data_IF_628111089235
#
_entry.id   IF_628111089235
#
_cell.length_a   1.000
_cell.length_b   1.000
_cell.length_c   1.000
_cell.angle_alpha   90.00
_cell.angle_beta   90.00
_cell.angle_gamma   90.00
#
_symmetry.space_group_name_H-M   'P 1'
#
loop_
_entity.id
_entity.type
_entity.pdbx_description
1 polymer ?
#
# COMPACT_ATOMS: atom_id res chain seq x y z
N UNK A 1 -33.90 18.66 50.40
CA UNK A 1 -33.60 18.15 48.73
C UNK A 1 -32.52 17.92 48.03
N UNK A 2 -32.05 16.72 47.86
CA UNK A 2 -30.84 16.85 47.44
C UNK A 2 -30.91 16.29 46.01
N UNK A 3 -29.85 17.31 45.09
CA UNK A 3 -29.79 17.14 43.61
C UNK A 3 -28.96 16.22 43.57
N UNK A 4 -29.66 14.72 43.06
CA UNK A 4 -28.47 13.79 42.20
C UNK A 4 -27.42 14.54 40.86
N UNK A 5 -26.56 14.51 40.54
CA UNK A 5 -26.20 15.09 39.54
C UNK A 5 -25.79 13.39 38.94
N UNK A 6 -26.34 13.11 37.54
CA UNK A 6 -26.07 12.30 36.65
C UNK A 6 -25.49 12.67 35.78
N UNK A 7 -23.99 12.35 36.48
CA UNK A 7 -22.75 12.72 35.21
C UNK A 7 -22.97 12.24 33.99
N UNK A 8 -22.98 12.40 32.72
CA UNK A 8 -22.65 11.83 31.62
C UNK A 8 -21.51 11.68 31.36
N UNK A 9 -21.43 9.78 31.59
CA UNK A 9 -19.66 9.51 31.21
C UNK A 9 -20.01 9.59 29.63
N UNK A 10 -19.18 11.06 29.44
CA UNK A 10 -18.46 11.16 27.61
C UNK A 10 -17.35 9.41 27.65
N UNK A 11 -18.10 8.84 26.92
CA UNK A 11 -16.41 8.15 26.39
C UNK A 11 -15.55 8.75 25.52
N UNK A 12 -14.78 9.60 26.54
CA UNK A 12 -13.29 10.17 25.54
C UNK A 12 -13.02 8.58 25.04
N UNK A 13 -13.37 8.80 23.51
CA UNK A 13 -12.59 7.66 22.62
C UNK A 13 -10.56 8.24 23.11
N UNK A 14 -9.84 7.18 23.57
CA UNK A 14 -8.52 7.35 23.80
C UNK A 14 -7.83 7.97 22.08
N UNK A 15 -6.77 8.84 22.13
CA UNK A 15 -6.41 9.04 20.82
C UNK A 15 -5.75 7.55 20.16
N UNK A 16 -5.33 6.46 20.82
CA UNK A 16 -5.08 5.40 20.56
C UNK A 16 -6.26 4.35 19.93
N UNK A 17 -7.73 4.59 20.30
CA UNK A 17 -8.77 3.79 19.60
C UNK A 17 -8.75 4.46 18.33
N UNK A 18 -8.42 5.58 18.28
CA UNK A 18 -8.90 6.69 17.08
C UNK A 18 -7.80 5.86 16.00
N UNK A 19 -6.42 5.81 16.01
CA UNK A 19 -5.29 4.90 15.10
C UNK A 19 -5.44 3.47 14.89
N UNK A 20 -6.51 2.63 14.94
CA UNK A 20 -6.35 1.50 14.61
C UNK A 20 -6.62 1.08 13.45
N UNK A 21 -6.34 -0.13 13.31
CA UNK A 21 -7.06 -0.70 11.62
C UNK A 21 -8.61 -0.73 11.48
N UNK A 22 -9.05 -1.12 12.75
CA UNK A 22 -10.66 -1.25 12.77
C UNK A 22 -11.27 0.59 12.04
N UNK A 23 -10.38 1.54 12.75
CA UNK A 23 -10.98 2.95 12.21
C UNK A 23 -10.28 2.92 10.74
N UNK A 24 -9.17 2.34 10.26
CA UNK A 24 -8.97 2.71 9.01
C UNK A 24 -9.77 1.38 8.01
N UNK A 25 -10.36 0.34 8.53
CA UNK A 25 -11.37 -0.39 7.93
C UNK A 25 -12.92 0.02 7.58
N UNK A 26 -13.30 1.33 8.49
CA UNK A 26 -14.31 2.00 8.53
C UNK A 26 -14.46 2.90 7.17
N UNK A 27 -13.47 2.93 6.93
CA UNK A 27 -13.20 3.95 5.40
C UNK A 27 -13.77 3.39 4.79
N UNK A 28 -13.64 1.70 4.68
CA UNK A 28 -13.85 0.66 3.81
C UNK A 28 -13.11 1.13 2.20
N UNK A 29 -11.70 0.48 2.70
CA UNK A 29 -10.75 0.68 1.43
C UNK A 29 -11.04 -0.38 0.50
N UNK A 30 -10.72 -0.39 -0.70
CA UNK A 30 -11.11 -1.26 -1.69
C UNK A 30 -10.14 -2.29 -1.79
N UNK A 31 -8.89 -2.18 -1.63
CA UNK A 31 -7.65 -3.56 -1.02
C UNK A 31 -6.96 -2.79 0.41
N UNK A 32 -6.48 -3.80 0.54
CA UNK A 32 -5.35 -3.49 1.69
C UNK A 32 -4.89 -4.89 2.24
N UNK A 33 -3.25 -4.41 1.94
CA UNK A 33 -2.11 -5.73 2.42
C UNK A 33 -1.61 -5.21 2.97
N UNK A 34 -1.50 -6.17 3.91
CA UNK A 34 -0.33 -6.04 5.58
C UNK A 34 0.41 -6.86 5.10
N UNK A 35 1.47 -6.68 4.82
CA UNK A 35 2.68 -7.43 5.13
C UNK A 35 3.25 -8.00 6.45
N UNK A 36 3.16 -7.61 7.65
CA UNK A 36 3.64 -7.83 8.92
C UNK A 36 2.45 -8.07 9.95
N UNK A 37 1.05 -8.92 8.86
CA UNK A 37 0.00 -9.90 9.78
C UNK A 37 0.06 -11.13 9.30
N UNK A 38 0.73 -12.06 9.84
CA UNK A 38 1.03 -13.80 9.31
C UNK A 38 -0.60 -14.13 9.55
N UNK A 39 -1.41 -13.78 9.47
CA UNK A 39 -2.56 -14.19 9.56
C UNK A 39 -3.42 -13.98 8.48
N UNK A 40 -2.32 -13.01 7.56
CA UNK A 40 -2.80 -13.04 6.07
C UNK A 40 -2.25 -13.48 5.07
N UNK A 41 -0.99 -14.20 5.55
CA UNK A 41 0.62 -14.40 4.46
C UNK A 41 0.57 -16.11 4.11
N UNK A 42 0.31 -16.72 3.38
CA UNK A 42 0.26 -18.12 2.98
C UNK A 42 1.54 -18.30 2.07
N UNK A 43 2.61 -19.37 2.07
CA UNK A 43 3.82 -19.60 1.36
C UNK A 43 3.55 -20.27 -0.36
N UNK A 44 2.46 -20.53 -0.25
CA UNK A 44 1.76 -20.85 -1.72
C UNK A 44 0.52 -20.26 -2.16
N UNK A 45 0.20 -20.20 -3.46
CA UNK A 45 -0.93 -19.55 -4.26
C UNK A 45 -2.11 -20.29 -3.49
N UNK A 46 -2.37 -21.02 -3.53
CA UNK A 46 -3.70 -21.66 -2.80
C UNK A 46 -4.14 -21.44 -1.71
N UNK A 47 -2.87 -20.88 -0.53
CA UNK A 47 -3.11 -20.72 0.61
C UNK A 47 -2.87 -21.66 1.80
N UNK A 48 -2.75 -22.68 1.25
CA UNK A 48 -2.18 -24.29 2.40
C UNK A 48 -1.20 -23.90 3.28
N UNK A 49 -0.77 -23.54 3.43
CA UNK A 49 0.79 -23.66 4.15
C UNK A 49 1.18 -21.49 4.73
N UNK A 50 1.12 -21.61 5.95
CA UNK A 50 1.16 -20.23 6.54
C UNK A 50 2.20 -19.85 6.64
N UNK A 51 2.64 -18.59 6.29
CA UNK A 51 3.71 -17.77 5.82
C UNK A 51 4.47 -18.31 8.19
N UNK A 52 5.50 -18.38 8.35
CA UNK A 52 5.46 -18.77 9.98
C UNK A 52 7.10 -18.19 10.44
N UNK A 53 8.45 -18.09 9.16
CA UNK A 53 9.64 -18.17 9.56
C UNK A 53 10.32 -16.83 8.56
N UNK A 54 11.15 -16.20 9.14
CA UNK A 54 12.06 -14.90 8.07
C UNK A 54 12.31 -16.02 6.90
N UNK A 55 12.14 -15.62 5.69
CA UNK A 55 12.58 -16.06 4.65
C UNK A 55 11.56 -16.70 3.83
N UNK A 56 10.27 -16.84 5.04
CA UNK A 56 9.63 -17.98 3.48
C UNK A 56 8.93 -17.52 2.67
N UNK A 57 8.71 -17.76 1.86
CA UNK A 57 8.55 -17.20 0.30
C UNK A 57 6.43 -16.40 0.89
N UNK A 58 6.46 -15.64 0.01
CA UNK A 58 5.12 -15.14 0.15
C UNK A 58 4.37 -15.49 -0.97
N UNK A 59 3.20 -16.31 -1.43
CA UNK A 59 2.89 -17.19 -2.41
C UNK A 59 1.06 -16.47 -2.48
N UNK A 60 0.48 -16.16 -1.39
CA UNK A 60 -0.75 -15.44 -0.94
C UNK A 60 -0.59 -14.04 -0.02
N UNK A 61 -1.62 -13.07 -0.56
CA UNK A 61 -1.75 -12.25 0.97
C UNK A 61 -3.14 -12.22 0.82
N UNK A 62 -3.93 -12.38 2.15
CA UNK A 62 -5.25 -11.84 1.73
C UNK A 62 -5.60 -10.24 1.99
N UNK A 63 -6.91 -9.79 1.35
CA UNK A 63 -7.07 -8.85 1.38
C UNK A 63 -7.74 -8.69 2.58
N UNK A 64 -7.01 -7.69 3.41
CA UNK A 64 -7.53 -7.06 4.74
C UNK A 64 -9.20 -5.90 4.62
N UNK A 65 -9.53 -5.67 3.15
CA UNK A 65 -10.80 -4.56 3.39
C UNK A 65 -11.98 -5.17 3.09
N UNK A 66 -11.88 -7.07 3.26
CA UNK A 66 -13.18 -7.48 2.96
C UNK A 66 -13.95 -7.71 1.76
N UNK A 67 -13.09 -7.50 0.79
CA UNK A 67 -13.63 -7.40 -1.04
C UNK A 67 -12.92 -9.01 -1.37
N UNK A 68 -11.91 -9.37 -0.63
CA UNK A 68 -11.07 -10.78 -1.23
C UNK A 68 -10.71 -10.17 -2.59
N UNK A 69 -9.82 -9.27 -2.85
CA UNK A 69 -9.16 -8.92 -3.93
C UNK A 69 -7.82 -9.12 -3.07
N UNK A 70 -7.39 -10.89 -2.96
CA UNK A 70 -6.06 -11.32 -2.61
C UNK A 70 -5.33 -10.95 -3.75
N UNK A 71 -3.99 -11.16 -3.04
CA UNK A 71 -2.81 -10.92 -3.86
C UNK A 71 -2.29 -12.83 -3.67
N UNK A 72 -1.67 -13.15 -4.74
CA UNK A 72 -1.17 -14.70 -5.26
C UNK A 72 0.08 -14.41 -6.28
N UNK A 73 0.91 -15.38 -6.31
CA UNK A 73 1.51 -16.08 -7.41
C UNK A 73 2.13 -17.23 -7.86
N UNK A 74 1.66 -18.09 -8.51
CA UNK A 74 1.55 -19.37 -8.80
C UNK A 74 2.66 -19.83 -8.80
N UNK A 75 3.90 -19.36 -9.34
CA UNK A 75 5.70 -19.39 -9.36
C UNK A 75 6.37 -19.09 -8.44
N UNK A 76 6.98 -20.55 -7.76
CA UNK A 76 7.93 -20.17 -6.68
C UNK A 76 8.54 -19.51 -6.88
N UNK A 77 9.40 -19.19 -7.58
CA UNK A 77 11.03 -18.33 -7.75
C UNK A 77 10.49 -17.06 -8.30
N UNK A 78 9.17 -16.40 -8.08
CA UNK A 78 8.89 -15.21 -8.28
C UNK A 78 8.06 -14.48 -7.09
N UNK A 79 8.15 -15.15 -6.30
CA UNK A 79 7.21 -14.99 -4.74
C UNK A 79 8.29 -14.22 -3.91
N UNK A 80 8.13 -13.21 -3.62
CA UNK A 80 8.75 -12.09 -2.14
C UNK A 80 9.11 -13.07 -1.31
N UNK A 81 10.07 -12.64 -0.36
CA UNK A 81 10.33 -13.38 0.97
C UNK A 81 9.79 -12.43 2.06
N UNK A 82 9.11 -12.85 2.98
CA UNK A 82 8.94 -12.39 4.27
C UNK A 82 10.24 -12.40 5.03
N UNK A 83 10.52 -10.86 5.53
CA UNK A 83 11.18 -10.83 6.45
C UNK A 83 11.37 -9.86 7.62
N UNK A 84 11.39 -10.42 8.50
CA UNK A 84 11.15 -10.14 10.29
C UNK A 84 12.44 -8.59 10.28
N UNK A 85 11.44 -7.86 11.55
CA UNK A 85 12.63 -6.90 11.98
C UNK A 85 13.00 -5.65 11.18
N UNK A 86 12.26 -5.63 9.96
CA UNK A 86 12.39 -4.56 8.39
C UNK A 86 12.16 -3.06 8.94
N UNK A 87 10.76 -2.88 9.48
CA UNK A 87 10.51 -1.21 10.28
C UNK A 87 9.75 -1.51 11.37
N UNK A 88 10.11 -0.20 12.32
CA UNK A 88 9.58 -0.12 13.37
C UNK A 88 8.92 -1.63 14.60
N UNK A 89 10.40 -2.86 14.13
CA UNK A 89 10.17 -4.24 14.43
C UNK A 89 8.98 -4.88 14.22
N UNK A 90 8.54 -4.50 13.00
CA UNK A 90 7.40 -5.21 12.29
C UNK A 90 8.57 -6.26 11.00
N UNK A 91 7.76 -6.77 10.30
CA UNK A 91 7.98 -8.10 8.96
C UNK A 91 7.52 -7.04 8.13
N UNK A 92 8.55 -7.09 6.75
CA UNK A 92 7.88 -6.65 5.49
C UNK A 92 8.35 -7.78 4.61
N UNK A 93 7.71 -7.42 3.12
CA UNK A 93 7.87 -8.37 2.17
C UNK A 93 9.31 -7.84 1.38
N UNK A 94 9.92 -8.39 1.37
CA UNK A 94 10.85 -8.36 0.18
C UNK A 94 11.08 -8.49 -0.98
N UNK A 95 11.18 -7.89 -2.67
CA UNK A 95 11.24 -8.78 -3.13
C UNK A 95 13.13 -8.28 -3.96
N UNK A 96 13.05 -9.42 -4.91
CA UNK A 96 14.51 -9.58 -5.35
C UNK A 96 15.08 -9.14 -6.34
N UNK A 97 13.90 -8.40 -7.53
CA UNK A 97 13.99 -7.86 -8.96
C UNK A 97 13.24 -8.80 -9.53
N UNK A 98 13.28 -9.85 -9.13
CA UNK A 98 12.43 -10.93 -9.95
C UNK A 98 11.14 -10.97 -9.55
N UNK A 99 10.51 -10.53 -8.51
CA UNK A 99 9.16 -11.30 -7.76
C UNK A 99 8.28 -10.33 -7.83
N UNK A 100 7.33 -10.49 -7.65
CA UNK A 100 6.16 -10.02 -8.01
C UNK A 100 4.47 -11.02 -7.34
N UNK A 101 3.65 -10.20 -7.43
CA UNK A 101 2.00 -10.33 -6.60
C UNK A 101 0.88 -9.56 -7.36
N UNK A 102 -0.24 -10.67 -7.59
CA UNK A 102 -0.95 -10.01 -8.19
C UNK A 102 -2.70 -10.46 -7.54
N UNK A 103 -3.30 -9.34 -8.03
CA UNK A 103 -4.77 -10.12 -7.72
C UNK A 103 -5.42 -10.14 -9.22
N UNK A 104 -6.33 -10.69 -8.82
CA UNK A 104 -7.50 -10.93 -9.95
C UNK A 104 -7.95 -9.84 -10.20
N UNK A 105 -8.40 -10.11 -11.52
CA UNK A 105 -9.26 -8.50 -11.90
C UNK A 105 -10.44 -8.10 -10.88
N UNK A 106 -10.43 -7.03 -10.71
CA UNK A 106 -11.90 -6.24 -10.43
C UNK A 106 -12.52 -5.27 -10.85
N UNK A 107 -13.85 -5.13 -10.61
CA UNK A 107 -14.54 -4.08 -11.31
C UNK A 107 -13.49 -2.57 -11.29
N UNK A 108 -13.90 -2.23 -12.40
CA UNK A 108 -13.06 -1.03 -12.83
C UNK A 108 -13.56 -0.08 -12.00
N UNK A 109 -12.10 0.62 -11.71
CA UNK A 109 -11.92 1.84 -10.39
C UNK A 109 -11.42 3.02 -11.41
N UNK A 110 -12.70 3.95 -11.36
CA UNK A 110 -12.10 4.99 -12.36
C UNK A 110 -11.78 6.12 -10.80
N UNK A 111 -10.59 6.85 -11.59
CA UNK A 111 -10.33 8.41 -10.53
C UNK A 111 -11.43 8.89 -10.35
N UNK A 112 -11.14 10.33 -9.12
CA UNK A 112 -10.41 9.70 -8.51
C UNK A 112 -10.34 8.98 -7.34
N UNK A 113 -9.24 8.33 -7.26
CA UNK A 113 -8.78 7.45 -5.92
C UNK A 113 -7.91 7.68 -5.31
N UNK A 114 -7.53 6.89 -4.03
CA UNK A 114 -6.62 7.37 -3.14
C UNK A 114 -6.02 6.17 -2.69
N UNK A 115 -4.12 6.45 -2.59
CA UNK A 115 -3.73 4.80 -2.54
C UNK A 115 -2.48 5.56 -1.52
N UNK A 116 -2.13 4.40 -0.47
CA UNK A 116 -1.09 4.72 0.72
C UNK A 116 -0.45 3.36 0.46
N UNK A 117 0.84 3.91 0.30
CA UNK A 117 2.19 2.65 0.26
C UNK A 117 3.10 2.95 1.41
N UNK A 118 3.33 2.01 2.10
CA UNK A 118 4.30 2.13 3.05
C UNK A 118 5.52 1.25 2.34
N UNK A 119 7.17 1.91 1.67
CA UNK A 119 8.41 0.92 1.02
C UNK A 119 9.27 1.59 1.74
N UNK A 120 10.07 0.17 0.97
CA UNK A 120 11.76 1.06 1.20
C UNK A 120 12.18 0.27 0.04
N UNK A 121 13.62 1.04 -0.73
CA UNK A 121 14.55 0.50 -1.53
C UNK A 121 15.76 1.12 -1.14
N UNK A 122 16.31 -0.06 -0.88
CA UNK A 122 17.63 0.35 -0.33
C UNK A 122 18.96 0.49 -1.42
N UNK A 123 18.58 -0.11 -2.19
CA UNK A 123 19.46 -0.64 -3.09
C UNK A 123 19.26 -0.19 -4.94
N UNK A 124 18.23 1.09 -4.79
CA UNK A 124 17.84 1.29 -6.11
C UNK A 124 19.35 1.33 -7.05
N UNK A 125 18.87 0.55 -8.21
CA UNK A 125 19.68 0.40 -9.25
C UNK A 125 18.95 0.66 -10.64
N UNK A 126 17.94 1.36 -11.02
CA UNK A 126 17.30 1.67 -11.92
C UNK A 126 15.83 1.85 -12.40
N UNK A 127 15.53 1.52 -13.04
CA UNK A 127 13.40 1.07 -12.83
C UNK A 127 12.77 0.46 -12.46
N UNK A 128 12.69 0.26 -11.55
CA UNK A 128 11.74 -0.36 -10.31
C UNK A 128 10.25 0.32 -9.73
N UNK A 129 9.68 -1.11 -10.08
CA UNK A 129 8.31 -0.64 -10.34
C UNK A 129 7.84 -1.17 -8.83
N UNK A 130 7.31 -0.06 -7.63
CA UNK A 130 6.57 -1.13 -6.30
C UNK A 130 4.94 -1.68 -6.53
N UNK A 131 4.49 -1.04 -7.68
CA UNK A 131 2.98 -1.65 -7.38
C UNK A 131 2.47 -1.33 -9.15
N UNK A 132 1.92 -1.28 -9.50
CA UNK A 132 1.49 -1.48 -11.37
C UNK A 132 -0.52 -1.61 -11.27
N UNK A 133 -0.69 -1.41 -12.29
CA UNK A 133 -2.13 -2.26 -12.53
C UNK A 133 -1.50 -3.83 -13.06
N UNK A 134 -2.93 -4.31 -13.32
CA UNK A 134 -2.74 -5.90 -14.23
C UNK A 134 -3.35 -5.71 -15.93
N UNK A 135 -3.11 -4.49 -16.55
CA UNK A 135 -3.63 -4.32 -18.01
C UNK A 135 -2.62 -2.92 -17.83
N UNK A 136 -2.67 -2.76 -19.70
CA UNK A 136 -1.87 -2.00 -20.18
C UNK A 136 -2.31 -0.45 -20.09
N UNK A 137 -3.97 -0.66 -20.23
CA UNK A 137 -4.69 0.40 -20.40
C UNK A 137 -5.93 0.63 -19.00
N UNK A 138 -5.53 0.07 -18.11
CA UNK A 138 -5.90 0.41 -16.46
C UNK A 138 -5.42 0.18 -15.60
N UNK A 139 -4.11 0.89 -15.41
CA UNK A 139 -3.00 1.07 -14.48
C UNK A 139 -2.77 2.38 -13.79
N UNK A 140 -2.71 2.05 -12.90
CA UNK A 140 -2.33 2.98 -11.91
C UNK A 140 -0.79 2.60 -11.25
N UNK A 141 0.11 3.24 -11.45
CA UNK A 141 1.61 2.57 -11.28
C UNK A 141 2.35 3.83 -9.91
N UNK A 142 3.29 3.80 -9.11
CA UNK A 142 4.56 3.80 -8.81
C UNK A 142 5.59 3.29 -9.03
N UNK A 143 6.74 4.16 -9.71
CA UNK A 143 8.15 3.53 -10.10
C UNK A 143 9.23 4.54 -9.63
N UNK A 144 10.81 3.83 -9.71
CA UNK A 144 11.59 4.72 -9.63
C UNK A 144 12.17 4.72 -10.78
N UNK A 145 12.36 6.21 -11.47
CA UNK A 145 13.12 6.49 -12.24
C UNK A 145 13.87 7.88 -12.68
N UNK A 146 15.08 8.08 -12.65
CA UNK A 146 16.10 9.06 -12.86
C UNK A 146 16.62 9.80 -10.93
N UNK A 147 16.38 9.09 -10.16
CA UNK A 147 16.65 9.13 -8.60
C UNK A 147 15.24 9.72 -8.31
N UNK A 148 14.07 9.36 -8.89
CA UNK A 148 13.05 9.97 -8.02
C UNK A 148 11.47 8.97 -8.32
N UNK A 149 10.68 9.00 -7.50
CA UNK A 149 9.76 8.38 -7.76
C UNK A 149 8.42 9.01 -8.39
N UNK A 150 8.37 8.32 -10.02
CA UNK A 150 7.31 8.10 -10.51
C UNK A 150 5.71 7.83 -10.15
N UNK A 151 4.96 8.69 -10.95
CA UNK A 151 3.51 8.00 -10.47
C UNK A 151 3.05 8.67 -11.97
N UNK A 152 2.24 7.29 -12.28
CA UNK A 152 1.21 6.85 -13.56
C UNK A 152 -0.01 6.47 -14.00
N UNK A 153 -1.01 7.10 -14.16
CA UNK A 153 -2.06 6.52 -14.83
C UNK A 153 -2.60 6.93 -16.17
N UNK A 154 -1.97 6.70 -17.47
CA UNK A 154 -1.99 7.31 -18.27
C UNK A 154 -0.74 8.22 -18.64
N UNK A 155 -0.51 9.12 -17.98
CA UNK A 155 0.54 10.25 -18.20
C UNK A 155 1.08 9.93 -17.02
N UNK A 156 2.40 10.24 -16.91
CA UNK A 156 3.78 10.02 -15.62
C UNK A 156 3.98 11.48 -15.57
N UNK A 157 4.31 11.66 -13.89
CA UNK A 157 5.04 12.38 -13.78
C UNK A 157 6.08 12.46 -12.29
N UNK A 158 6.97 12.96 -12.15
CA UNK A 158 7.55 12.78 -11.29
C UNK A 158 7.86 13.40 -9.76
N UNK A 159 7.86 13.05 -8.80
CA UNK A 159 8.33 14.18 -7.44
C UNK A 159 8.54 13.25 -5.98
N UNK A 160 9.39 13.68 -5.51
CA UNK A 160 9.57 12.76 -4.19
C UNK A 160 11.07 11.83 -4.84
N UNK A 161 11.46 11.62 -3.61
CA UNK A 161 12.93 10.65 -3.52
C UNK A 161 12.51 9.00 -4.13
N UNK A 162 13.40 8.68 -4.36
CA UNK A 162 13.33 7.32 -4.24
C UNK A 162 13.80 6.97 -2.58
N UNK A 163 13.03 5.80 -2.13
CA UNK A 163 12.76 5.25 -0.60
C UNK A 163 13.47 4.39 -0.28
N UNK A 164 14.68 4.56 -0.22
CA UNK A 164 16.26 4.34 0.41
C UNK A 164 15.80 4.11 1.93
N UNK A 165 15.10 4.89 2.60
CA UNK A 165 14.84 4.39 3.69
C UNK A 165 13.54 4.39 3.84
N UNK A 166 12.68 3.72 4.61
CA UNK A 166 11.06 3.59 4.93
C UNK A 166 10.33 4.67 5.00
N UNK A 167 9.40 4.92 3.45
CA UNK A 167 8.50 5.91 3.10
C UNK A 167 7.38 5.49 3.09
N UNK A 168 6.42 6.50 4.02
CA UNK A 168 4.86 6.22 3.40
C UNK A 168 4.82 7.43 2.71
N UNK A 169 3.86 7.22 1.36
CA UNK A 169 3.66 7.84 0.37
C UNK A 169 2.15 7.97 0.19
N UNK A 170 1.65 8.82 0.12
CA UNK A 170 0.03 9.11 -0.35
C UNK A 170 -0.03 10.23 -1.73
N UNK A 171 -0.66 9.20 -2.53
CA UNK A 171 -1.40 9.68 -3.48
C UNK A 171 -2.54 9.74 -4.07
N UNK A 172 -3.53 11.14 -4.22
CA UNK A 172 -4.92 10.70 -4.79
C UNK A 172 -4.77 11.24 -6.16
N UNK A 173 -4.74 10.34 -7.35
CA UNK A 173 -4.94 9.80 -8.82
C UNK A 173 -6.38 11.09 -8.95
N UNK A 174 -5.91 12.21 -9.74
CA UNK A 174 -7.29 12.76 -9.91
C UNK A 174 -6.91 13.61 -11.19
N UNK A 175 -6.68 12.70 -12.30
CA UNK A 175 -5.90 13.57 -13.73
C UNK A 175 -5.14 14.64 -13.70
N UNK A 176 -5.13 15.73 -14.03
CA UNK A 176 -4.06 16.90 -14.05
C UNK A 176 -3.63 17.38 -12.74
N UNK A 177 -4.60 16.81 -11.99
CA UNK A 177 -4.32 17.47 -10.35
C UNK A 177 -4.23 16.42 -8.97
N UNK A 178 -3.34 15.42 -9.55
CA UNK A 178 -3.14 14.44 -8.33
C UNK A 178 -2.26 14.89 -7.44
N UNK A 179 -2.29 15.07 -6.42
CA UNK A 179 -1.43 15.45 -5.34
C UNK A 179 -0.73 14.24 -4.57
N UNK A 180 0.74 14.23 -4.33
CA UNK A 180 1.64 13.64 -4.16
C UNK A 180 1.95 13.59 -2.45
N UNK A 181 2.18 13.10 -1.31
CA UNK A 181 2.50 13.39 -0.21
C UNK A 181 3.65 12.60 0.21
N UNK A 182 4.79 12.73 0.71
CA UNK A 182 5.72 11.77 1.76
C UNK A 182 5.71 11.93 3.41
N UNK A 183 5.85 11.21 3.43
CA UNK A 183 6.04 11.32 4.83
C UNK A 183 5.05 12.43 5.69
N UNK A 184 3.59 12.45 4.93
CA UNK A 184 2.57 13.05 5.63
C UNK A 184 2.63 14.62 4.88
N UNK A 185 3.81 15.30 4.38
CA UNK A 185 4.25 16.39 3.57
C UNK A 185 3.99 16.23 1.89
N UNK A 186 3.16 16.91 1.69
CA UNK A 186 2.92 17.68 0.20
C UNK A 186 3.96 18.23 -0.69
N UNK A 187 4.37 17.15 -1.24
CA UNK A 187 5.55 17.21 -2.24
C UNK A 187 5.55 17.72 -3.81
N UNK A 188 4.53 17.24 -4.47
CA UNK A 188 4.30 17.85 -5.61
C UNK A 188 2.40 17.33 -5.71
N UNK A 189 2.29 18.13 -7.44
CA UNK A 189 1.02 17.82 -8.03
C UNK A 189 1.53 17.47 -9.02
N UNK A 190 0.73 16.80 -10.07
CA UNK A 190 0.94 17.05 -11.41
C UNK A 190 -0.42 16.15 -12.46
N UNK A 191 0.11 15.94 -13.39
CA UNK A 191 -1.20 15.29 -14.23
C UNK A 191 -0.66 13.76 -14.49
N UNK A 192 -1.48 12.91 -13.98
CA UNK A 192 -1.30 11.06 -13.87
C UNK A 192 -1.96 10.36 -14.84
N UNK A 193 -2.72 11.26 -15.73
CA UNK A 193 -3.51 11.02 -16.81
C UNK A 193 -4.88 10.46 -16.17
N UNK A 194 -5.75 9.92 -17.30
CA UNK A 194 -7.10 9.55 -17.21
C UNK A 194 -7.24 8.37 -16.79
N UNK A 195 -6.46 7.04 -16.48
CA UNK A 195 -6.64 5.43 -16.43
C UNK A 195 -7.33 5.21 -15.74
N UNK A 196 -8.37 3.95 -15.93
CA UNK A 196 -8.91 3.11 -14.72
C UNK A 196 -7.95 2.41 -13.91
N UNK A 197 -8.26 1.79 -12.77
CA UNK A 197 -7.60 0.36 -12.27
C UNK A 197 -8.89 -0.89 -12.72
N UNK A 198 -7.94 -1.49 -12.81
CA UNK A 198 -8.93 -2.94 -13.03
C UNK A 198 -7.89 -4.28 -11.97
N UNK A 199 -6.78 -3.98 -11.78
CA UNK A 199 -5.96 -4.80 -10.90
C UNK A 199 -4.89 -4.42 -10.21
N UNK A 200 -4.18 -4.59 -9.24
CA UNK A 200 -2.91 -4.60 -8.82
C UNK A 200 -1.86 -5.77 -8.75
N UNK A 201 -0.72 -5.43 -9.21
CA UNK A 201 0.59 -5.81 -9.48
C UNK A 201 1.72 -5.09 -8.50
N UNK A 202 1.99 -5.79 -7.27
CA UNK A 202 3.32 -5.28 -6.42
C UNK A 202 4.36 -5.83 -7.19
N UNK A 203 5.61 -5.34 -6.37
CA UNK A 203 6.67 -5.63 -6.94
C UNK A 203 7.21 -5.77 -8.40
N UNK A 204 6.38 -5.49 -9.25
CA UNK A 204 6.40 -5.56 -10.49
C UNK A 204 5.38 -4.72 -11.43
N UNK A 205 5.45 -4.49 -12.72
CA UNK A 205 4.50 -4.03 -13.59
C UNK A 205 4.25 -5.35 -13.97
N UNK A 206 2.63 -4.70 -15.01
CA UNK A 206 1.68 -5.85 -15.62
C UNK A 206 1.89 -6.57 -16.55
N UNK A 207 3.00 -6.49 -16.96
CA UNK A 207 3.69 -7.90 -17.71
C UNK A 207 4.91 -8.51 -17.10
N UNK A 208 5.09 -8.31 -15.71
CA UNK A 208 6.00 -9.04 -14.70
C UNK A 208 7.20 -8.75 -14.90
N UNK A 209 7.48 -7.15 -15.16
CA UNK A 209 9.09 -6.79 -15.63
C UNK A 209 8.89 -5.30 -14.54
N UNK A 210 10.85 -5.45 -14.48
CA UNK A 210 10.79 -4.00 -13.68
C UNK A 210 10.75 -4.00 -12.22
N UNK A 211 10.53 -5.66 -11.67
CA UNK A 211 10.76 -5.62 -10.44
C UNK A 211 11.54 -5.21 -9.49
N UNK A 212 10.92 -4.83 -8.09
CA UNK A 212 11.24 -4.20 -7.17
C UNK A 212 12.41 -4.84 -6.15
N UNK A 213 13.48 -4.69 -6.20
CA UNK A 213 14.64 -5.07 -5.20
C UNK A 213 14.41 -3.88 -3.69
N UNK A 214 13.10 -4.16 -3.66
CA UNK A 214 12.86 -3.64 -2.19
C UNK A 214 11.71 -4.11 -1.48
N UNK A 215 11.30 -3.80 -0.42
CA UNK A 215 11.03 -3.84 0.61
C UNK A 215 9.30 -3.01 0.55
N UNK A 216 8.28 -3.98 0.37
CA UNK A 216 7.00 -3.26 0.73
C UNK A 216 6.18 -3.47 2.19
N UNK A 217 5.85 -2.61 2.75
CA UNK A 217 5.28 -3.26 4.59
C UNK A 217 3.60 -3.03 4.22
N UNK A 218 3.03 -2.16 3.69
CA UNK A 218 1.64 -2.08 3.72
C UNK A 218 0.82 -1.30 2.19
N UNK A 219 0.34 -1.48 1.58
CA UNK A 219 -0.63 -1.38 0.63
C UNK A 219 -1.73 -1.12 0.73
N UNK A 220 -2.72 0.46 0.40
CA UNK A 220 -4.28 0.12 0.52
C UNK A 220 -4.24 1.10 -0.53
N UNK A 221 -5.73 1.30 -1.04
CA UNK A 221 -6.43 1.35 -2.38
C UNK A 221 -7.38 1.82 -1.31
N UNK A 222 -8.18 3.32 -1.83
CA UNK A 222 -9.25 3.58 -1.68
C UNK A 222 -10.35 4.11 -2.72
N UNK A 223 -11.35 3.44 -3.35
CA UNK A 223 -11.88 3.91 -4.39
C UNK A 223 -12.23 5.22 -4.99
N UNK A 224 -11.95 6.19 -4.21
CA UNK A 224 -13.07 7.53 -3.87
C UNK A 224 -11.33 8.49 -3.51
N UNK A 225 -11.63 9.56 -4.00
CA UNK A 225 -10.58 11.04 -3.33
C UNK A 225 -11.06 10.77 -1.83
N UNK A 226 -10.27 10.53 -0.74
CA UNK A 226 -10.78 10.72 0.72
C UNK A 226 -9.74 12.11 0.79
N UNK A 227 -11.11 12.39 2.04
CA UNK A 227 -11.01 13.86 2.95
C UNK A 227 -9.71 13.99 3.52
N UNK A 228 -9.61 15.43 3.67
CA UNK A 228 -8.25 15.31 4.14
C UNK A 228 -8.03 14.93 5.77
N UNK A 229 -9.36 14.72 6.11
CA UNK A 229 -9.51 14.94 7.36
C UNK A 229 -9.01 12.70 7.55
N UNK A 230 -9.52 12.08 6.57
CA UNK A 230 -9.26 10.71 6.36
C UNK A 230 -7.85 10.34 5.87
N UNK A 231 -7.25 11.19 5.00
CA UNK A 231 -6.05 10.58 4.66
C UNK A 231 -4.89 11.36 5.89
N UNK A 232 -5.50 12.38 6.72
CA UNK A 232 -5.09 12.06 7.94
C UNK A 232 -4.71 10.92 8.83
N UNK A 233 -6.22 10.55 8.82
CA UNK A 233 -6.22 9.39 9.93
C UNK A 233 -5.87 8.33 9.25
N UNK A 234 -5.32 7.96 8.14
CA UNK A 234 -4.89 6.38 7.66
C UNK A 234 -3.23 6.76 7.61
N UNK A 235 -2.86 8.03 7.43
CA UNK A 235 -1.05 8.53 7.85
C UNK A 235 -0.86 7.98 8.72
N UNK A 236 -2.10 8.63 10.52
CA UNK A 236 -1.70 8.56 11.59
C UNK A 236 -1.39 7.33 11.96
N UNK A 237 -2.33 6.40 11.79
CA UNK A 237 -2.29 4.94 11.68
C UNK A 237 -0.83 4.25 10.97
N UNK A 238 -0.29 4.63 10.16
CA UNK A 238 0.31 3.93 9.32
C UNK A 238 1.78 4.60 9.60
N UNK A 239 2.08 5.96 10.07
CA UNK A 239 2.75 6.53 10.92
C UNK A 239 3.07 5.95 12.26
N UNK A 240 2.38 5.43 13.11
CA UNK A 240 2.16 4.91 14.14
C UNK A 240 2.26 3.77 14.54
N UNK A 241 2.40 2.45 13.52
CA UNK A 241 2.43 1.47 12.96
C UNK A 241 4.14 1.17 12.93
N UNK A 242 4.38 1.81 11.72
CA UNK A 242 5.74 1.45 11.06
C UNK A 242 6.78 2.79 11.77
N UNK A 243 6.83 3.78 12.20
CA UNK A 243 7.46 4.98 12.63
C UNK A 243 8.48 5.35 11.71
N UNK A 244 7.52 5.76 10.28
CA UNK A 244 8.30 6.24 9.21
C UNK A 244 8.75 7.57 9.50
N UNK A 245 8.11 8.71 10.19
CA UNK A 245 8.63 10.14 10.75
C UNK A 245 8.03 10.31 11.82
#
# INVERSE_FOLDING_TARGET
>A
MGFTDKGRRGYSRTRRDLLSGASVLALAPHTWFDFSDLSTLFQDADGTTAVAADADPIGKVLDKSGNAHHLTQGTEGARPAYKTGIQGNRAAALGDGGDHLDTAAFTEIAQPNTIFLVARNPAYSGTEVYFDGIASDKRHAAFDYTDQINWFAGSSWGGGVVATESTLYEVVFNGANSPLFENGVGISSGDAGAQALTGITLFGNFEGGGNLSGYIMEFLLFNSALSVANRELVRSYLNEKWKVY
#
